data_IF_891071942256
#
_entry.id   IF_891071942256
#
_cell.length_a   1.000
_cell.length_b   1.000
_cell.length_c   1.000
_cell.angle_alpha   90.00
_cell.angle_beta   90.00
_cell.angle_gamma   90.00
#
_symmetry.space_group_name_H-M   'P 1'
#
loop_
_entity.id
_entity.type
_entity.pdbx_description
1 polymer ?
#
# COMPACT_ATOMS: atom_id res chain seq x y z
N UNK A 1 -45.78 9.49 25.41
CA UNK A 1 -45.09 9.51 25.31
C UNK A 1 -44.17 9.90 24.20
N UNK A 2 -43.10 10.39 24.34
CA UNK A 2 -42.26 11.43 23.45
C UNK A 2 -40.72 11.22 23.99
N UNK A 3 -39.86 10.43 24.27
CA UNK A 3 -38.58 10.19 24.30
C UNK A 3 -37.89 9.05 23.23
N UNK A 4 -37.01 9.62 23.04
CA UNK A 4 -35.83 9.16 21.93
C UNK A 4 -35.44 9.35 20.69
N UNK A 5 -35.73 10.72 19.97
CA UNK A 5 -34.90 10.83 19.33
C UNK A 5 -33.34 12.04 19.35
N UNK A 6 -32.78 11.15 20.57
CA UNK A 6 -31.42 12.30 21.10
C UNK A 6 -30.25 11.25 19.49
N UNK A 7 -29.82 12.06 18.97
CA UNK A 7 -28.76 12.67 18.44
C UNK A 7 -27.61 10.91 18.38
N UNK A 8 -27.76 10.01 17.49
CA UNK A 8 -26.71 9.58 17.18
C UNK A 8 -26.46 10.54 15.43
N UNK A 9 -25.74 11.58 16.11
CA UNK A 9 -24.75 11.92 15.28
C UNK A 9 -23.61 11.18 15.33
N UNK A 10 -23.15 10.24 13.96
CA UNK A 10 -22.68 9.59 13.61
C UNK A 10 -21.34 10.05 13.77
N UNK A 11 -20.43 9.46 14.81
CA UNK A 11 -18.53 9.93 14.79
C UNK A 11 -18.35 8.59 13.48
N UNK A 12 -18.99 8.92 12.19
CA UNK A 12 -18.16 8.85 10.99
C UNK A 12 -16.73 8.97 10.94
N UNK A 13 -16.14 8.65 11.74
CA UNK A 13 -14.43 8.32 11.83
C UNK A 13 -14.05 7.40 10.59
N UNK A 14 -14.05 8.30 9.60
CA UNK A 14 -13.96 6.95 8.38
C UNK A 14 -12.27 7.12 8.49
N UNK A 15 -11.66 5.71 8.49
CA UNK A 15 -10.43 4.81 8.72
C UNK A 15 -9.21 5.63 7.49
N UNK A 16 -9.80 6.43 6.71
CA UNK A 16 -8.93 6.95 5.64
C UNK A 16 -9.71 8.59 5.33
N UNK A 17 -9.08 10.01 5.33
CA UNK A 17 -9.11 10.77 4.43
C UNK A 17 -9.92 10.79 3.53
N UNK A 18 -10.60 12.30 2.96
CA UNK A 18 -11.82 11.89 1.74
C UNK A 18 -10.79 11.65 0.28
N UNK A 19 -9.35 12.08 0.38
CA UNK A 19 -8.85 11.93 -0.87
C UNK A 19 -7.86 10.63 -0.80
N UNK A 20 -8.12 9.78 0.10
CA UNK A 20 -7.59 8.29 -0.31
C UNK A 20 -8.92 7.76 -0.25
N UNK A 21 -10.47 7.97 0.02
CA UNK A 21 -11.81 7.21 -0.27
C UNK A 21 -11.68 7.74 -1.52
N UNK A 22 -11.52 8.88 -2.31
CA UNK A 22 -11.63 9.14 -3.50
C UNK A 22 -10.62 8.49 -4.94
N UNK A 23 -9.52 8.54 -4.36
CA UNK A 23 -8.45 7.88 -5.32
C UNK A 23 -8.47 6.31 -5.57
N UNK A 24 -9.35 5.78 -4.35
CA UNK A 24 -9.18 4.42 -3.90
C UNK A 24 -10.98 4.24 -4.84
N UNK A 25 -11.87 4.77 -5.04
CA UNK A 25 -13.08 4.95 -5.52
C UNK A 25 -12.48 5.11 -7.10
N UNK A 26 -11.94 5.93 -7.53
CA UNK A 26 -11.09 6.05 -8.74
C UNK A 26 -10.38 4.96 -9.72
N UNK A 27 -9.22 4.10 -8.47
CA UNK A 27 -9.22 2.79 -9.12
C UNK A 27 -10.16 1.77 -9.01
N UNK A 28 -10.63 1.51 -8.42
CA UNK A 28 -11.85 0.52 -8.21
C UNK A 28 -12.61 0.81 -9.62
N UNK A 29 -12.91 1.81 -9.72
CA UNK A 29 -13.67 2.12 -11.27
C UNK A 29 -12.77 1.67 -12.10
N UNK A 30 -11.80 2.27 -12.33
CA UNK A 30 -10.87 2.07 -13.55
C UNK A 30 -10.55 0.76 -13.78
N UNK A 31 -10.17 -0.01 -12.72
CA UNK A 31 -9.98 -1.37 -12.93
C UNK A 31 -10.51 -2.14 -13.94
N UNK A 32 -12.24 -1.88 -12.55
CA UNK A 32 -13.34 -2.89 -13.13
C UNK A 32 -13.73 -2.59 -14.51
N UNK A 33 -13.76 -1.41 -15.27
CA UNK A 33 -14.10 -1.09 -16.30
C UNK A 33 -12.79 -1.53 -17.35
N UNK A 34 -12.01 -1.60 -17.21
CA UNK A 34 -11.10 -2.65 -18.17
C UNK A 34 -10.29 -3.82 -17.68
N UNK A 35 -11.26 -4.60 -16.83
CA UNK A 35 -11.29 -5.89 -16.50
C UNK A 35 -9.89 -6.59 -15.51
N UNK A 36 -8.86 -5.45 -15.44
CA UNK A 36 -7.91 -5.92 -14.34
C UNK A 36 -7.71 -5.94 -12.90
N UNK A 37 -6.97 -6.86 -12.33
CA UNK A 37 -6.99 -7.31 -11.44
C UNK A 37 -5.60 -6.26 -10.67
N UNK A 38 -5.56 -6.28 -9.07
CA UNK A 38 -4.86 -5.96 -8.76
C UNK A 38 -4.01 -6.28 -7.42
N UNK A 39 -2.83 -6.17 -6.93
CA UNK A 39 -2.65 -6.39 -5.80
C UNK A 39 -1.50 -5.70 -4.89
N UNK A 40 -1.70 -5.47 -3.52
CA UNK A 40 -0.90 -5.25 -2.88
C UNK A 40 0.29 -5.89 -2.20
N UNK A 41 1.42 -5.12 -2.25
CA UNK A 41 2.03 -5.70 -0.87
C UNK A 41 3.03 -5.13 0.00
N UNK A 42 2.64 -5.33 1.21
CA UNK A 42 2.49 -3.90 2.41
C UNK A 42 3.55 -4.63 3.56
N UNK A 43 4.55 -3.62 3.70
CA UNK A 43 5.51 -3.43 5.15
C UNK A 43 5.00 -2.87 6.50
N UNK A 44 5.35 -1.55 6.37
CA UNK A 44 4.66 -0.56 7.15
C UNK A 44 3.54 0.01 7.19
N UNK A 45 2.68 0.04 6.02
CA UNK A 45 1.25 -0.06 5.91
C UNK A 45 0.53 -1.19 6.74
N UNK A 46 0.78 -2.24 6.87
CA UNK A 46 0.53 -3.27 7.50
C UNK A 46 -1.11 -3.65 6.80
N UNK A 47 -1.53 -3.33 5.45
CA UNK A 47 -2.36 -4.00 5.12
C UNK A 47 -3.72 -2.84 4.74
N UNK A 48 -3.06 -1.37 5.14
CA UNK A 48 -3.93 -0.30 4.87
C UNK A 48 -3.84 -0.22 3.75
N UNK A 49 -3.27 -0.25 2.61
CA UNK A 49 -3.59 -0.23 1.36
C UNK A 49 -4.40 -1.06 0.47
N UNK A 50 -4.44 -1.99 0.85
CA UNK A 50 -5.50 -3.03 0.48
C UNK A 50 -6.69 -2.69 1.25
N UNK A 51 -6.72 -2.44 2.97
CA UNK A 51 -7.93 -1.79 3.60
C UNK A 51 -8.68 -0.67 2.91
N UNK A 52 -8.25 0.08 2.30
CA UNK A 52 -8.25 1.26 1.52
C UNK A 52 -9.21 0.88 0.10
N UNK A 53 -8.77 0.41 -0.55
CA UNK A 53 -9.53 -0.48 -1.70
C UNK A 53 -10.55 -1.00 -1.41
N UNK A 54 -10.40 -1.76 -0.47
CA UNK A 54 -11.62 -2.89 -0.04
C UNK A 54 -12.74 -2.02 0.89
N UNK A 55 -12.23 -0.61 1.32
CA UNK A 55 -13.36 0.04 1.94
C UNK A 55 -14.56 0.29 0.88
N UNK A 56 -13.94 0.14 -0.94
CA UNK A 56 -14.93 0.90 -2.05
C UNK A 56 -15.59 -0.37 -2.49
N UNK A 57 -17.16 -0.30 -2.18
CA UNK A 57 -18.21 -1.43 -2.62
C UNK A 57 -17.78 -1.81 -4.43
N UNK A 58 -17.65 -3.01 -4.18
CA UNK A 58 -17.18 -3.72 -5.65
C UNK A 58 -15.90 -3.74 -5.51
N UNK A 59 -15.16 -3.54 -4.80
CA UNK A 59 -13.61 -4.02 -5.23
C UNK A 59 -13.23 -5.53 -4.86
N UNK A 60 -14.22 -6.22 -4.80
CA UNK A 60 -14.03 -8.01 -4.94
C UNK A 60 -14.02 -8.14 -5.97
N UNK A 61 -14.27 -7.21 -7.37
CA UNK A 61 -14.00 -7.30 -8.83
C UNK A 61 -12.73 -7.28 -9.28
N UNK A 62 -12.19 -6.24 -8.16
CA UNK A 62 -10.58 -5.53 -8.74
C UNK A 62 -8.99 -6.57 -7.82
N UNK A 63 -9.38 -6.54 -6.71
CA UNK A 63 -8.80 -6.52 -5.64
C UNK A 63 -8.57 -8.19 -5.60
N UNK A 64 -7.36 -9.20 -5.98
CA UNK A 64 -7.31 -10.73 -6.33
C UNK A 64 -6.31 -10.31 -4.49
N UNK A 65 -5.66 -10.26 -4.11
CA UNK A 65 -5.16 -10.51 -2.93
C UNK A 65 -4.35 -8.69 -2.17
N UNK A 66 -3.86 -9.21 -0.96
CA UNK A 66 -2.83 -8.64 -0.42
C UNK A 66 -1.87 -9.14 0.30
N UNK A 67 -0.23 -8.68 0.28
CA UNK A 67 0.02 -9.17 1.07
C UNK A 67 0.61 -8.45 1.89
N UNK A 68 0.78 -8.95 3.26
CA UNK A 68 1.05 -8.27 4.62
C UNK A 68 2.85 -8.82 4.84
N UNK A 69 3.88 -8.55 4.30
CA UNK A 69 4.72 -9.09 4.10
C UNK A 69 5.96 -8.21 5.29
N UNK A 70 5.37 -8.50 6.98
CA UNK A 70 6.38 -7.26 7.71
C UNK A 70 7.19 -7.85 8.30
N UNK A 71 8.08 -9.18 7.99
CA UNK A 71 8.97 -9.57 8.24
C UNK A 71 10.15 -9.70 7.14
N UNK A 72 11.34 -9.95 7.14
CA UNK A 72 11.88 -10.56 5.75
C UNK A 72 11.43 -11.76 5.27
N UNK A 73 12.03 -12.68 5.78
CA UNK A 73 11.19 -14.22 5.63
C UNK A 73 10.02 -13.87 5.06
N UNK A 74 8.55 -13.53 5.74
CA UNK A 74 7.81 -13.08 4.56
C UNK A 74 7.70 -12.68 3.50
N UNK A 75 8.50 -11.40 3.19
CA UNK A 75 8.99 -10.97 1.92
C UNK A 75 9.56 -12.05 1.05
N UNK A 76 10.81 -12.67 1.74
CA UNK A 76 11.40 -13.78 0.98
C UNK A 76 10.11 -15.28 -0.09
N UNK A 77 9.36 -15.78 1.60
CA UNK A 77 7.87 -17.00 1.33
C UNK A 77 7.21 -16.10 0.42
N UNK A 78 6.81 -15.54 0.49
CA UNK A 78 5.19 -14.96 0.21
C UNK A 78 5.92 -14.07 -1.60
N UNK A 79 6.60 -13.57 -1.20
CA UNK A 79 6.63 -12.74 -2.62
C UNK A 79 7.85 -12.91 -3.47
N UNK A 80 8.63 -13.83 -3.03
CA UNK A 80 10.23 -13.81 -4.24
C UNK A 80 11.16 -13.46 -3.77
N UNK A 81 11.34 -11.93 -2.77
CA UNK A 81 12.58 -11.29 -2.68
C UNK A 81 13.78 -12.27 -1.84
N UNK A 82 14.47 -12.27 -2.77
CA UNK A 82 15.69 -12.91 -2.53
C UNK A 82 16.56 -11.89 -0.82
N UNK A 83 16.86 -13.17 -0.24
CA UNK A 83 17.63 -13.49 0.82
C UNK A 83 18.53 -12.24 0.86
N UNK A 84 19.56 -12.41 -0.38
CA UNK A 84 20.69 -11.42 -0.77
C UNK A 84 20.55 -10.29 -0.43
N UNK A 85 19.74 -10.13 -1.66
CA UNK A 85 18.76 -8.29 -1.77
C UNK A 85 18.44 -7.68 -0.15
N UNK A 86 18.06 -8.61 0.21
CA UNK A 86 17.42 -8.01 1.94
C UNK A 86 18.66 -8.13 2.48
N UNK A 87 19.64 -8.95 2.77
CA UNK A 87 20.80 -8.79 3.38
C UNK A 87 21.57 -7.60 2.90
N UNK A 88 22.38 -7.63 1.96
CA UNK A 88 22.81 -6.39 1.22
C UNK A 88 22.19 -4.95 1.18
N UNK A 89 21.21 -4.85 0.80
CA UNK A 89 20.32 -3.49 0.86
C UNK A 89 19.39 -2.88 2.17
N UNK A 90 18.89 -4.21 2.66
CA UNK A 90 17.94 -4.10 3.63
C UNK A 90 16.54 -3.92 3.49
N UNK A 91 15.33 -4.16 4.32
CA UNK A 91 14.01 -4.48 3.52
C UNK A 91 13.57 -2.89 2.86
N UNK A 92 13.93 -1.81 3.72
CA UNK A 92 13.69 -0.36 3.13
C UNK A 92 14.70 0.05 2.31
N UNK A 93 14.29 -0.24 0.81
CA UNK A 93 15.60 0.15 -0.29
C UNK A 93 14.72 -0.03 -1.53
N UNK A 94 15.13 0.95 -2.43
CA UNK A 94 14.14 1.02 -3.95
C UNK A 94 14.50 -1.13 -4.27
N UNK A 95 15.52 -1.77 -4.14
CA UNK A 95 15.23 -3.14 -5.01
C UNK A 95 14.64 -3.65 -4.58
N UNK A 96 14.75 -3.88 -2.84
CA UNK A 96 13.44 -4.66 -2.05
C UNK A 96 11.81 -3.99 -2.33
N UNK A 97 11.70 -2.85 -2.51
CA UNK A 97 10.11 -2.22 -2.85
C UNK A 97 9.92 -2.60 -4.46
N UNK A 98 10.62 -2.94 -5.41
CA UNK A 98 10.30 -3.14 -6.74
C UNK A 98 10.03 -4.94 -6.59
N UNK A 99 10.97 -5.66 -6.06
CA UNK A 99 11.12 -6.79 -5.98
C UNK A 99 9.75 -7.49 -5.25
N UNK A 100 9.19 -6.82 -4.16
CA UNK A 100 7.93 -6.96 -3.69
C UNK A 100 6.93 -6.78 -4.51
N UNK A 101 6.86 -5.26 -5.57
CA UNK A 101 5.85 -5.47 -6.67
C UNK A 101 5.94 -6.65 -7.44
N UNK A 102 7.05 -6.73 -8.26
CA UNK A 102 6.70 -7.97 -9.09
C UNK A 102 6.80 -9.23 -8.47
N UNK A 103 6.91 -9.83 -7.23
CA UNK A 103 6.68 -10.62 -6.55
C UNK A 103 5.09 -10.77 -6.46
N UNK A 104 4.27 -9.61 -6.14
CA UNK A 104 3.06 -9.52 -5.80
C UNK A 104 2.45 -9.85 -7.28
N UNK A 105 2.30 -9.13 -8.45
CA UNK A 105 2.33 -9.91 -9.85
C UNK A 105 2.67 -11.36 -10.03
N UNK A 106 3.10 -12.12 -9.86
CA UNK A 106 3.90 -12.83 -9.72
C UNK A 106 3.23 -14.34 -8.97
N UNK A 107 2.83 -14.21 -7.92
CA UNK A 107 2.47 -14.66 -7.32
C UNK A 107 0.61 -14.57 -6.83
N UNK A 108 0.11 -13.56 -8.08
CA UNK A 108 -1.11 -13.04 -7.62
C UNK A 108 -1.94 -13.29 -9.08
N UNK A 109 -2.88 -13.50 -9.26
CA UNK A 109 -4.03 -13.11 -10.52
C UNK A 109 -3.79 -11.51 -11.28
N UNK A 110 -3.26 -10.47 -10.29
CA UNK A 110 -3.09 -9.51 -10.36
C UNK A 110 -2.11 -9.09 -12.24
N UNK A 111 -2.37 -8.17 -12.75
CA UNK A 111 -1.76 -7.60 -13.51
C UNK A 111 -1.10 -6.30 -12.96
N UNK A 112 -1.41 -5.75 -11.88
CA UNK A 112 -1.26 -4.56 -11.95
C UNK A 112 -1.06 -4.50 -10.20
N UNK A 113 -0.04 -4.30 -9.49
CA UNK A 113 0.75 -4.20 -8.12
C UNK A 113 0.92 -2.99 -7.88
N UNK A 114 0.75 -2.82 -6.23
CA UNK A 114 2.09 -1.87 -5.57
C UNK A 114 2.39 -2.49 -4.34
N UNK A 115 3.65 -1.76 -4.27
CA UNK A 115 4.36 -2.41 -2.83
C UNK A 115 4.58 -1.29 -2.01
N UNK A 116 4.83 -1.33 -0.84
CA UNK A 116 5.47 -0.46 0.31
C UNK A 116 6.25 -1.02 1.04
N UNK A 117 7.68 -0.47 1.61
CA UNK A 117 8.56 -0.81 2.43
C UNK A 117 9.26 0.29 2.88
N UNK A 118 8.97 0.66 4.47
CA UNK A 118 9.19 2.27 5.02
C UNK A 118 9.72 2.21 6.52
N UNK A 119 9.97 3.06 7.22
CA UNK A 119 10.26 3.37 8.50
C UNK A 119 9.27 3.85 8.77
N UNK A 120 8.42 3.36 9.21
CA UNK A 120 7.07 4.42 9.86
C UNK A 120 7.43 5.12 11.42
N UNK A 121 8.54 4.19 11.98
CA UNK A 121 8.89 4.98 13.64
C UNK A 121 7.95 4.47 14.40
N UNK A 122 7.70 5.24 15.61
CA UNK A 122 8.90 6.32 16.45
C UNK A 122 10.32 5.73 16.29
N UNK A 123 10.18 4.73 16.51
CA UNK A 123 11.90 3.88 16.72
C UNK A 123 11.66 3.18 15.56
N UNK A 124 13.51 2.66 15.00
CA UNK A 124 13.53 1.58 13.88
C UNK A 124 14.49 2.65 12.39
N UNK A 125 14.61 3.63 12.81
CA UNK A 125 15.37 4.54 12.16
C UNK A 125 16.84 4.73 12.03
N UNK A 126 18.06 5.34 11.42
CA UNK A 126 18.96 5.03 10.92
C UNK A 126 19.99 6.16 10.41
N UNK A 127 20.46 6.82 10.51
CA UNK A 127 21.34 8.08 9.92
C UNK A 127 20.73 8.13 8.06
N UNK A 128 21.03 6.76 7.66
CA UNK A 128 20.93 6.52 6.14
C UNK A 128 19.20 5.91 5.98
N UNK A 129 18.63 5.59 7.09
CA UNK A 129 17.25 5.00 6.65
C UNK A 129 16.61 5.62 7.97
N UNK A 130 16.59 7.21 8.00
CA UNK A 130 15.61 7.89 8.95
C UNK A 130 13.89 7.47 9.41
N UNK A 131 13.35 7.80 10.23
CA UNK A 131 11.87 7.81 10.39
C UNK A 131 11.26 8.92 8.95
N UNK A 132 10.29 7.96 8.32
CA UNK A 132 9.66 8.45 7.40
C UNK A 132 10.32 8.11 6.20
N UNK A 133 11.15 7.49 5.63
CA UNK A 133 11.84 7.17 4.48
C UNK A 133 10.93 6.16 3.87
N UNK A 134 9.87 5.95 3.08
CA UNK A 134 9.11 4.67 2.48
C UNK A 134 9.87 4.50 0.73
N UNK A 135 9.92 3.53 0.89
CA UNK A 135 10.14 3.04 -0.88
C UNK A 135 8.75 2.56 -1.08
N UNK A 136 8.20 3.04 -2.50
CA UNK A 136 7.14 2.34 -2.86
C UNK A 136 7.61 1.94 -4.39
N UNK A 137 7.05 0.78 -4.87
CA UNK A 137 6.84 0.52 -6.33
C UNK A 137 5.13 -0.03 -6.79
N UNK A 138 5.50 0.43 -8.28
CA UNK A 138 4.11 -0.11 -8.74
C UNK A 138 4.10 -1.30 -10.12
N UNK A 139 4.04 -2.29 -10.38
CA UNK A 139 4.31 -2.86 -11.37
C UNK A 139 2.88 -3.29 -12.14
N UNK A 140 3.42 -3.10 -13.55
CA UNK A 140 1.78 -3.39 -14.42
C UNK A 140 2.47 -3.72 -16.23
N UNK A 141 2.03 -3.61 -16.96
CA UNK A 141 2.15 -4.23 -18.42
C UNK A 141 3.18 -3.37 -18.76
N UNK A 142 3.69 -2.12 -18.32
CA UNK A 142 4.55 -1.17 -18.98
C UNK A 142 5.45 -0.83 -17.88
N UNK A 143 6.08 -1.96 -17.40
CA UNK A 143 7.41 -2.37 -16.63
C UNK A 143 6.74 -1.71 -15.00
N UNK A 144 7.89 -1.47 -14.48
CA UNK A 144 8.05 -1.10 -12.80
C UNK A 144 8.16 0.57 -12.54
N UNK A 145 7.51 1.77 -12.14
CA UNK A 145 8.15 2.28 -11.31
C UNK A 145 8.72 2.12 -10.00
N UNK A 146 9.19 3.05 -9.45
CA UNK A 146 9.75 2.68 -8.50
C UNK A 146 9.62 4.80 -8.04
N UNK A 147 9.15 4.80 -6.47
CA UNK A 147 9.05 6.02 -6.47
C UNK A 147 9.55 6.33 -4.42
N UNK A 148 10.16 7.30 -4.02
CA UNK A 148 10.82 7.53 -2.66
C UNK A 148 10.62 8.47 -2.12
N UNK A 149 10.09 8.23 -1.01
CA UNK A 149 9.18 9.75 -0.05
C UNK A 149 9.98 9.52 1.39
N UNK A 150 10.20 10.81 1.78
CA UNK A 150 11.11 11.22 2.92
C UNK A 150 9.98 12.21 3.76
N UNK A 151 9.52 11.83 4.24
CA UNK A 151 8.08 12.29 4.61
C UNK A 151 8.48 13.04 6.28
N UNK A 152 9.40 12.68 6.75
CA UNK A 152 9.87 13.36 8.17
C UNK A 152 9.26 12.57 9.24
N UNK A 153 10.05 12.86 10.62
CA UNK A 153 9.23 12.48 11.81
C UNK A 153 7.58 12.90 12.02
N UNK A 154 6.90 12.75 11.10
CA UNK A 154 5.33 12.85 10.86
C UNK A 154 4.58 12.31 12.45
N UNK A 155 5.31 11.02 13.08
CA UNK A 155 4.35 10.28 13.49
C UNK A 155 3.50 8.73 12.72
N UNK A 156 3.74 7.96 13.29
CA UNK A 156 3.91 6.70 12.70
C UNK A 156 2.11 6.59 11.95
N UNK A 157 1.67 7.22 12.37
CA UNK A 157 0.03 7.01 12.03
C UNK A 157 -0.12 7.76 10.40
N UNK A 158 0.37 9.00 11.02
CA UNK A 158 0.79 10.17 9.31
C UNK A 158 1.61 10.06 8.55
N UNK A 159 2.94 8.83 8.31
CA UNK A 159 3.88 8.46 7.63
C UNK A 159 3.15 6.94 6.99
N UNK A 160 1.98 6.20 8.04
CA UNK A 160 1.61 5.26 7.06
C UNK A 160 0.56 5.77 5.96
N UNK A 161 -0.57 6.78 6.60
CA UNK A 161 -1.28 7.34 5.77
C UNK A 161 -1.32 7.53 4.35
N UNK A 162 -0.19 9.12 4.75
CA UNK A 162 0.54 9.43 3.32
C UNK A 162 1.26 8.36 2.46
N UNK A 163 1.72 7.14 2.75
CA UNK A 163 2.45 6.26 2.24
C UNK A 163 1.41 5.50 1.49
N UNK A 164 0.12 5.10 1.90
CA UNK A 164 -1.14 5.02 1.17
C UNK A 164 -1.72 5.63 0.18
N UNK A 165 -1.73 7.38 0.55
CA UNK A 165 -1.82 8.31 -0.55
C UNK A 165 -1.13 7.78 -1.58
N UNK A 166 0.45 8.02 -1.26
CA UNK A 166 1.01 7.92 -2.39
C UNK A 166 1.22 6.09 -3.52
N UNK A 167 0.95 5.09 -2.65
CA UNK A 167 0.49 3.83 -3.38
C UNK A 167 -0.71 3.96 -4.07
N UNK A 168 -1.87 4.27 -3.71
CA UNK A 168 -2.79 4.65 -4.58
C UNK A 168 -2.76 5.56 -5.71
N UNK A 169 -1.94 6.69 -5.65
CA UNK A 169 -1.85 7.64 -6.59
C UNK A 169 -0.75 6.44 -7.67
N UNK A 170 0.51 5.56 -7.25
CA UNK A 170 1.23 4.59 -8.10
C UNK A 170 0.16 3.71 -8.85
N UNK A 171 -0.79 3.55 -8.35
CA UNK A 171 -1.71 2.72 -8.62
C UNK A 171 -2.91 3.07 -9.68
N UNK A 172 -3.04 4.23 -9.67
CA UNK A 172 -3.79 5.19 -10.40
C UNK A 172 -3.09 5.13 -11.90
N UNK A 173 -1.69 6.06 -11.64
CA UNK A 173 -0.74 6.33 -13.02
C UNK A 173 -0.43 4.56 -13.72
N UNK A 174 -0.34 3.52 -12.74
CA UNK A 174 -0.64 1.83 -13.42
C UNK A 174 -1.98 1.54 -14.68
N UNK A 175 -2.67 2.04 -14.33
CA UNK A 175 -4.13 2.11 -14.43
C UNK A 175 -4.94 2.95 -15.47
N UNK A 176 -3.96 4.48 -16.00
CA UNK A 176 -4.50 5.39 -16.92
C UNK A 176 -3.38 4.93 -18.08
#
# INVERSE_FOLDING_TARGET
MALVRAGFAAYEKTMFSQDIAHLAQQIVATASARGLMLATAESCTGGLVSAAITAIPGSSAVLDRGFVTYSNEAKAEMLGVSLESLSAQGAVSQAVAVAMAEGAVTHSRATVSVSVTGVAGPGGGSVDKPVGLVHLAASGPTGVIHRVERFGDLGRDEIRQASVRVALEMLADRLA
#
